data_IF_269749299755
#
_entry.id   IF_269749299755
#
_cell.length_a   1.000
_cell.length_b   1.000
_cell.length_c   1.000
_cell.angle_alpha   90.00
_cell.angle_beta   90.00
_cell.angle_gamma   90.00
#
_symmetry.space_group_name_H-M   'P 1'
#
loop_
_entity.id
_entity.type
_entity.pdbx_description
1 polymer ?
#
# COMPACT_ATOMS: atom_id res chain seq x y z
N UNK A 1 -2.64 38.93 -8.55
CA UNK A 1 -3.48 38.58 -9.15
C UNK A 1 -3.09 37.36 -8.84
N UNK A 2 -3.69 36.78 -7.75
CA UNK A 2 -3.05 35.78 -6.77
C UNK A 2 -3.98 34.33 -7.16
N UNK A 3 -2.96 33.25 -7.13
CA UNK A 3 -3.52 31.81 -7.76
C UNK A 3 -4.95 31.68 -8.00
N UNK A 4 -5.90 31.49 -8.14
CA UNK A 4 -7.25 30.82 -8.38
C UNK A 4 -7.30 29.75 -8.51
N UNK A 5 -5.76 29.15 -8.97
CA UNK A 5 -5.57 27.84 -9.21
C UNK A 5 -5.76 26.26 -8.13
N UNK A 6 -5.69 25.31 -8.85
CA UNK A 6 -5.68 24.14 -8.12
C UNK A 6 -3.83 23.87 -8.18
N UNK A 7 -3.64 23.48 -6.88
CA UNK A 7 -1.96 23.58 -6.74
C UNK A 7 -1.09 22.55 -7.56
N UNK A 8 -0.18 22.96 -8.25
CA UNK A 8 0.54 22.25 -8.89
C UNK A 8 0.58 20.14 -8.43
N UNK A 9 1.15 20.46 -7.07
CA UNK A 9 1.01 19.15 -6.19
C UNK A 9 -0.35 18.45 -6.28
N UNK A 10 -1.28 18.79 -5.93
CA UNK A 10 -2.56 18.30 -6.04
C UNK A 10 -2.84 17.20 -7.70
N UNK A 11 -2.45 18.11 -8.39
CA UNK A 11 -2.90 17.64 -9.87
C UNK A 11 -1.79 16.40 -10.09
N UNK A 12 -0.73 16.65 -10.09
CA UNK A 12 0.36 15.42 -9.64
C UNK A 12 0.06 14.25 -8.82
N UNK A 13 -0.59 14.61 -7.62
CA UNK A 13 -1.53 13.29 -6.77
C UNK A 13 -2.83 13.01 -7.59
N UNK A 14 -3.77 13.72 -7.98
CA UNK A 14 -4.81 13.19 -8.44
C UNK A 14 -4.08 12.30 -9.95
N UNK A 15 -3.25 13.08 -11.08
CA UNK A 15 -2.77 11.92 -11.66
C UNK A 15 -2.13 10.85 -11.65
N UNK A 16 -1.61 10.64 -10.22
CA UNK A 16 -0.66 9.41 -10.16
C UNK A 16 -2.14 8.23 -9.66
N UNK A 17 -3.41 8.89 -8.77
CA UNK A 17 -4.55 8.17 -8.51
C UNK A 17 -4.96 8.03 -9.46
N UNK A 18 -4.99 8.30 -10.68
CA UNK A 18 -6.01 7.72 -11.92
C UNK A 18 -4.93 6.65 -12.68
N UNK A 19 -3.86 7.27 -12.81
CA UNK A 19 -3.10 6.05 -13.73
C UNK A 19 -3.15 4.29 -12.15
N UNK A 20 -3.05 4.89 -10.88
CA UNK A 20 -3.20 3.20 -10.78
C UNK A 20 -4.41 3.15 -10.17
N UNK A 21 -5.66 3.37 -10.64
CA UNK A 21 -7.09 2.57 -10.65
C UNK A 21 -7.21 1.91 -11.29
N UNK A 22 -6.47 1.74 -12.66
CA UNK A 22 -6.47 0.71 -13.19
C UNK A 22 -6.30 -0.97 -12.73
N UNK A 23 -5.78 -0.85 -11.55
CA UNK A 23 -6.08 -1.97 -10.82
C UNK A 23 -6.93 -2.40 -9.56
N UNK A 24 -7.89 -3.57 -9.57
CA UNK A 24 -8.18 -4.18 -8.73
C UNK A 24 -7.66 -4.34 -7.37
N UNK A 25 -6.62 -4.01 -6.75
CA UNK A 25 -5.89 -4.09 -5.95
C UNK A 25 -5.44 -2.66 -5.35
N UNK A 26 -6.01 -1.27 -6.02
CA UNK A 26 -5.74 -0.50 -5.17
C UNK A 26 -6.95 0.37 -5.17
N UNK A 27 -7.09 1.30 -4.52
CA UNK A 27 -8.40 1.86 -3.87
C UNK A 27 -8.27 2.95 -5.08
N UNK A 28 -10.09 2.64 -5.93
CA UNK A 28 -10.22 3.59 -7.12
C UNK A 28 -10.42 4.90 -6.90
N UNK A 29 -10.22 5.47 -7.81
CA UNK A 29 -10.59 7.30 -7.71
C UNK A 29 -11.48 6.99 -8.76
N UNK A 30 -12.79 7.65 -8.20
CA UNK A 30 -14.17 7.04 -9.03
C UNK A 30 -14.14 8.85 -10.32
N UNK A 31 -14.06 10.06 -9.62
CA UNK A 31 -13.89 11.23 -9.91
C UNK A 31 -13.53 12.20 -9.10
N UNK A 32 -13.06 13.39 -9.45
CA UNK A 32 -12.54 14.75 -8.50
C UNK A 32 -13.54 15.28 -8.92
N UNK A 33 -14.06 16.13 -7.78
CA UNK A 33 -15.52 17.14 -7.81
C UNK A 33 -14.31 18.67 -7.51
N UNK A 34 -14.97 19.86 -8.40
CA UNK A 34 -14.41 21.51 -8.25
C UNK A 34 -15.63 21.80 -7.77
N UNK A 35 -15.82 22.76 -6.11
CA UNK A 35 -16.80 23.04 -5.69
C UNK A 35 -16.51 24.13 -5.29
N UNK A 36 -17.33 25.21 -5.37
CA UNK A 36 -16.95 26.77 -4.33
C UNK A 36 -18.08 26.64 -3.39
N UNK A 37 -17.64 26.57 -2.17
CA UNK A 37 -18.76 27.02 -0.95
C UNK A 37 -17.90 28.45 -0.52
N UNK A 38 -19.16 29.24 0.14
CA UNK A 38 -18.57 30.41 0.74
C UNK A 38 -17.37 31.45 -0.38
N UNK A 39 -17.63 31.11 -1.40
CA UNK A 39 -16.11 32.04 -2.43
C UNK A 39 -15.08 30.88 -2.35
N UNK A 40 -14.68 29.96 -1.48
CA UNK A 40 -13.72 29.09 -1.79
C UNK A 40 -13.49 28.22 -2.71
N UNK A 41 -12.74 27.88 -3.59
CA UNK A 41 -12.30 26.59 -3.96
C UNK A 41 -12.18 25.72 -3.40
N UNK A 42 -12.91 24.27 -3.26
CA UNK A 42 -13.00 22.81 -2.65
C UNK A 42 -12.73 21.94 -3.68
N UNK A 43 -11.92 21.14 -3.25
CA UNK A 43 -11.60 20.32 -4.39
C UNK A 43 -11.83 18.53 -3.75
N UNK A 44 -13.02 17.80 -4.47
CA UNK A 44 -13.44 16.70 -3.31
C UNK A 44 -12.71 15.62 -3.97
N UNK A 45 -11.86 14.66 -3.78
CA UNK A 45 -11.51 13.28 -4.43
C UNK A 45 -13.01 12.10 -4.05
N UNK A 46 -13.23 11.75 -4.98
CA UNK A 46 -14.67 10.59 -4.64
C UNK A 46 -13.58 9.42 -4.94
N UNK A 47 -13.24 8.16 -3.61
CA UNK A 47 -13.20 6.93 -4.02
C UNK A 47 -14.29 5.42 -3.96
N UNK A 48 -13.66 5.24 -4.62
CA UNK A 48 -14.51 3.51 -3.96
C UNK A 48 -14.77 3.38 -2.43
N UNK A 49 -16.08 3.17 -2.19
CA UNK A 49 -16.06 2.88 -0.91
C UNK A 49 -16.00 1.18 -0.44
N UNK A 50 -14.98 1.10 0.45
CA UNK A 50 -14.57 -0.40 1.42
C UNK A 50 -14.94 -0.04 2.65
N UNK A 51 -15.62 -1.13 3.40
CA UNK A 51 -16.56 -1.12 4.59
C UNK A 51 -15.37 -1.11 6.08
N UNK A 52 -14.06 -1.46 5.63
CA UNK A 52 -13.06 -1.19 6.69
C UNK A 52 -11.74 -1.37 6.44
N UNK A 53 -10.75 -0.83 7.32
CA UNK A 53 -9.42 -1.00 7.43
C UNK A 53 -8.72 -2.86 7.69
N UNK A 54 -8.14 -2.97 7.21
CA UNK A 54 -7.27 -4.30 7.32
C UNK A 54 -7.07 -4.43 9.50
N UNK A 55 -6.51 -3.20 9.85
CA UNK A 55 -6.78 -2.78 11.39
C UNK A 55 -7.76 -3.20 12.17
N UNK A 56 -9.03 -2.41 11.82
CA UNK A 56 -10.17 -2.86 12.24
C UNK A 56 -10.79 -4.23 11.74
N UNK A 57 -10.57 -4.81 10.61
CA UNK A 57 -10.74 -6.36 10.02
C UNK A 57 -9.77 -7.73 11.04
N UNK A 58 -8.83 -7.29 11.24
CA UNK A 58 -8.04 -8.60 12.51
C UNK A 58 -8.82 -8.21 13.78
N UNK A 59 -8.56 -6.53 14.54
CA UNK A 59 -9.18 -6.20 15.86
C UNK A 59 -10.54 -6.80 16.02
N UNK A 60 -11.49 -7.23 14.86
CA UNK A 60 -13.04 -7.71 14.99
C UNK A 60 -12.94 -9.25 15.01
N UNK A 61 -11.99 -10.01 14.79
CA UNK A 61 -11.92 -11.58 15.08
C UNK A 61 -11.40 -11.57 16.55
N UNK A 62 -10.38 -10.42 16.84
CA UNK A 62 -9.75 -10.66 18.19
C UNK A 62 -10.43 -10.63 19.57
N UNK A 63 -12.08 -9.47 19.37
CA UNK A 63 -12.27 -8.82 20.06
C UNK A 63 -14.13 -9.51 20.04
N UNK A 64 -14.19 -9.56 18.92
CA UNK A 64 -15.81 -9.90 18.65
C UNK A 64 -16.09 -11.08 19.45
N UNK A 65 -17.81 -11.55 19.44
CA UNK A 65 -18.13 -12.38 19.89
C UNK A 65 -17.85 -13.88 20.32
N UNK A 66 -16.81 -14.58 18.89
CA UNK A 66 -16.31 -14.82 19.00
C UNK A 66 -14.44 -15.03 19.06
N UNK A 67 -13.46 -14.73 19.68
CA UNK A 67 -12.20 -14.19 20.13
C UNK A 67 -11.85 -15.51 19.01
N UNK A 68 -11.21 -15.03 17.91
CA UNK A 68 -10.23 -16.18 17.17
C UNK A 68 -9.17 -15.52 16.55
N UNK A 69 -8.16 -16.21 15.93
CA UNK A 69 -7.19 -15.67 14.60
C UNK A 69 -7.44 -15.80 13.41
N UNK A 70 -6.92 -14.92 12.64
CA UNK A 70 -7.43 -15.03 11.10
C UNK A 70 -7.56 -16.56 10.81
N UNK A 71 -7.82 -17.11 10.04
CA UNK A 71 -7.54 -18.59 9.24
C UNK A 71 -6.36 -18.24 8.32
N UNK A 72 -5.55 -19.20 8.22
CA UNK A 72 -3.98 -19.22 7.68
C UNK A 72 -4.82 -18.58 6.18
N UNK A 73 -5.66 -19.57 5.39
CA UNK A 73 -6.38 -19.07 4.57
C UNK A 73 -6.59 -17.45 3.79
N UNK A 74 -7.28 -17.01 5.05
CA UNK A 74 -7.48 -15.61 4.56
C UNK A 74 -5.69 -14.65 4.86
N UNK A 75 -5.07 -15.14 6.00
CA UNK A 75 -3.93 -14.52 5.67
C UNK A 75 -3.14 -14.82 4.22
N UNK A 76 -3.19 -15.97 3.44
CA UNK A 76 -2.34 -16.15 2.64
C UNK A 76 -3.21 -15.29 1.53
N UNK A 77 -4.39 -15.17 1.22
CA UNK A 77 -5.19 -14.44 0.30
C UNK A 77 -4.89 -12.99 0.36
N UNK A 78 -4.82 -12.63 1.80
CA UNK A 78 -4.30 -10.74 1.72
C UNK A 78 -3.21 -11.02 1.28
N UNK A 79 -1.75 -11.53 1.64
CA UNK A 79 -0.66 -11.44 1.30
C UNK A 79 -0.55 -11.59 -0.12
N UNK A 80 -1.74 -12.14 -0.65
CA UNK A 80 -1.22 -12.43 -2.49
C UNK A 80 -1.94 -11.37 -2.75
N UNK A 81 -3.25 -10.79 -2.77
CA UNK A 81 -3.48 -9.54 -3.35
C UNK A 81 -2.44 -8.33 -2.52
N UNK A 82 -2.19 -8.00 -1.75
CA UNK A 82 -0.84 -6.82 -1.33
C UNK A 82 -0.08 -7.10 -2.10
N UNK A 83 0.62 -8.33 -2.20
CA UNK A 83 1.93 -8.66 -3.62
C UNK A 83 1.56 -8.25 -4.82
N UNK A 84 0.57 -8.33 -4.91
CA UNK A 84 -0.39 -7.44 -6.79
C UNK A 84 -0.26 -6.18 -6.38
N UNK A 85 -1.17 -5.47 -5.89
CA UNK A 85 -1.24 -4.35 -5.53
C UNK A 85 -0.02 -3.72 -5.31
N UNK A 86 1.16 -3.87 -4.58
CA UNK A 86 2.27 -3.61 -4.69
C UNK A 86 3.17 -3.66 -5.80
N UNK A 87 3.01 -4.95 -6.95
CA UNK A 87 3.68 -5.14 -8.12
C UNK A 87 3.52 -3.87 -9.38
N UNK A 88 1.69 -3.56 -8.83
CA UNK A 88 1.35 -3.02 -9.80
C UNK A 88 2.10 -1.39 -9.54
N UNK A 89 1.76 -1.08 -8.22
CA UNK A 89 2.52 0.33 -8.20
C UNK A 89 3.98 0.70 -8.32
N UNK A 90 4.95 -0.90 -8.43
CA UNK A 90 6.07 -0.43 -8.57
C UNK A 90 6.51 -0.52 -10.19
N UNK A 91 5.53 -1.52 -11.00
CA UNK A 91 5.29 -1.44 -12.39
C UNK A 91 4.76 0.25 -13.11
N UNK A 92 4.81 1.08 -11.93
CA UNK A 92 4.15 2.55 -12.48
C UNK A 92 5.28 3.78 -11.82
N UNK A 93 6.40 3.01 -11.18
CA UNK A 93 7.82 3.69 -10.75
C UNK A 93 7.19 4.35 -9.30
N UNK A 94 6.07 3.79 -8.85
CA UNK A 94 5.34 3.89 -7.80
C UNK A 94 5.66 3.20 -6.32
N UNK A 95 6.31 4.07 -5.23
CA UNK A 95 6.53 3.51 -3.95
C UNK A 95 5.55 3.99 -2.75
N UNK A 96 4.62 3.01 -2.26
CA UNK A 96 3.50 3.36 -1.15
C UNK A 96 4.06 4.33 0.02
N UNK A 97 5.74 3.46 0.51
CA UNK A 97 6.37 4.02 1.44
C UNK A 97 5.87 3.30 2.99
N UNK A 98 4.16 3.69 3.18
CA UNK A 98 3.91 3.66 4.28
C UNK A 98 2.69 2.68 4.47
N UNK A 99 3.31 1.10 3.93
CA UNK A 99 2.21 -0.30 3.95
C UNK A 99 1.85 -0.39 5.86
N UNK A 100 1.05 -0.11 6.19
CA UNK A 100 0.56 -0.57 7.80
C UNK A 100 -0.81 -0.99 7.19
N UNK A 101 -1.45 -1.84 8.23
CA UNK A 101 -2.58 -2.21 8.23
C UNK A 101 -3.82 -1.04 8.27
N UNK A 102 -3.75 -0.17 8.23
CA UNK A 102 -4.31 1.18 8.29
C UNK A 102 -4.68 1.26 7.02
N UNK A 103 -3.94 1.47 6.23
CA UNK A 103 -3.61 2.04 4.73
C UNK A 103 -4.30 0.85 4.04
N UNK A 104 -4.37 -0.37 4.81
CA UNK A 104 -5.00 -1.31 3.58
C UNK A 104 -6.61 -1.67 3.89
N UNK A 105 -7.33 -1.62 2.88
CA UNK A 105 -8.37 -1.16 3.09
C UNK A 105 -8.92 -2.96 3.08
N UNK A 106 -10.32 -3.60 3.09
CA UNK A 106 -11.20 -4.63 3.32
C UNK A 106 -12.81 -4.34 2.65
N UNK A 107 -13.16 -4.97 1.71
CA UNK A 107 -14.47 -4.54 1.23
C UNK A 107 -15.34 -6.32 2.01
N UNK A 108 -16.91 -6.30 2.08
CA UNK A 108 -17.69 -7.45 2.69
C UNK A 108 -16.99 -8.62 2.39
N UNK A 109 -16.25 -8.94 1.36
CA UNK A 109 -15.93 -10.34 0.72
C UNK A 109 -15.02 -10.21 0.91
N UNK A 110 -14.23 -10.01 1.66
CA UNK A 110 -12.62 -9.62 1.95
C UNK A 110 -11.62 -9.65 1.18
N UNK A 111 -11.88 -8.73 -0.07
CA UNK A 111 -10.53 -8.38 -1.21
C UNK A 111 -10.05 -7.33 -0.23
N UNK A 112 -8.75 -6.89 -0.35
CA UNK A 112 -7.70 -6.09 0.31
C UNK A 112 -7.46 -5.41 -1.21
N UNK A 113 -7.09 -4.05 -0.85
CA UNK A 113 -7.39 -3.41 -1.42
C UNK A 113 -6.00 -1.68 -0.27
N UNK A 114 -5.13 -1.40 -1.74
CA UNK A 114 -4.21 -0.32 -0.93
C UNK A 114 -4.74 0.78 -1.26
N UNK A 115 -4.76 1.24 0.07
CA UNK A 115 -4.96 2.93 0.47
C UNK A 115 -3.96 3.93 -0.62
N UNK A 116 -4.67 5.25 -0.77
CA UNK A 116 -3.63 6.33 -1.29
C UNK A 116 -2.74 6.63 -0.26
N UNK A 117 -2.82 6.13 0.64
CA UNK A 117 -1.65 7.32 1.90
C UNK A 117 -0.38 6.88 1.48
N UNK A 118 0.44 8.07 1.19
CA UNK A 118 1.74 8.54 1.01
C UNK A 118 2.21 7.94 0.32
N UNK A 119 2.32 8.34 -1.36
CA UNK A 119 2.86 7.88 -2.55
C UNK A 119 3.92 8.48 -3.19
N UNK A 120 4.93 7.93 -3.31
CA UNK A 120 6.27 8.77 -3.91
C UNK A 120 6.49 8.03 -5.40
N UNK A 121 6.41 9.03 -6.39
CA UNK A 121 7.13 8.49 -7.44
C UNK A 121 8.82 8.65 -7.23
N UNK A 122 9.64 7.93 -7.69
CA UNK A 122 10.76 7.83 -8.24
C UNK A 122 11.23 7.88 -9.08
N UNK A 123 12.50 9.06 -9.40
CA UNK A 123 12.79 9.49 -10.99
C UNK A 123 13.78 8.54 -10.93
N UNK A 124 14.24 7.23 -11.43
CA UNK A 124 15.25 6.60 -11.59
C UNK A 124 15.53 5.45 -13.17
N UNK A 125 16.85 5.76 -13.57
CA UNK A 125 16.79 4.81 -14.63
C UNK A 125 16.64 3.37 -14.76
N UNK A 126 15.78 2.93 -15.27
CA UNK A 126 15.51 1.23 -15.20
C UNK A 126 16.99 0.38 -15.45
N UNK A 127 17.99 0.60 -15.01
CA UNK A 127 18.90 -0.51 -15.38
C UNK A 127 19.69 -1.61 -14.22
N UNK A 128 18.44 -1.30 -12.91
CA UNK A 128 19.17 -2.10 -11.56
C UNK A 128 18.05 -2.10 -10.53
N UNK A 129 16.97 -2.32 -11.03
CA UNK A 129 16.26 -2.14 -9.58
C UNK A 129 15.79 -3.61 -9.22
N UNK A 130 16.55 -4.02 -8.00
CA UNK A 130 16.26 -5.56 -7.77
C UNK A 130 14.65 -5.51 -7.49
N UNK A 131 13.91 -6.69 -7.92
CA UNK A 131 12.45 -7.50 -7.37
C UNK A 131 12.30 -7.49 -6.22
N UNK A 132 11.84 -6.43 -5.26
CA UNK A 132 11.61 -6.35 -3.91
C UNK A 132 10.61 -7.45 -3.90
N UNK A 133 11.16 -8.67 -3.68
CA UNK A 133 10.40 -9.82 -3.34
C UNK A 133 10.08 -10.02 -1.94
N UNK A 134 8.30 -9.28 -1.84
CA UNK A 134 7.88 -9.03 -0.15
C UNK A 134 7.91 -10.55 0.26
N UNK A 135 8.91 -10.64 0.71
CA UNK A 135 8.96 -11.87 1.80
C UNK A 135 8.25 -11.31 2.93
N UNK A 136 6.75 -11.94 3.48
CA UNK A 136 5.96 -11.67 4.37
C UNK A 136 6.29 -12.71 5.18
N UNK A 137 6.92 -12.24 6.51
CA UNK A 137 7.06 -13.23 7.32
C UNK A 137 5.96 -13.04 8.42
N UNK A 138 5.09 -14.09 8.36
CA UNK A 138 3.77 -14.32 9.56
C UNK A 138 4.93 -14.73 11.08
N UNK A 139 5.06 -13.80 12.14
CA UNK A 139 5.58 -14.25 13.08
C UNK A 139 4.60 -14.80 13.98
N UNK A 140 4.05 -16.46 14.44
CA UNK A 140 3.54 -17.17 15.20
C UNK A 140 3.20 -16.41 16.51
N UNK A 141 2.51 -16.10 16.80
CA UNK A 141 2.54 -15.82 18.17
C UNK A 141 2.03 -14.12 18.27
N UNK A 142 1.78 -13.03 17.34
CA UNK A 142 2.20 -11.93 17.98
C UNK A 142 1.05 -11.19 16.75
N UNK A 143 0.97 -12.05 15.30
CA UNK A 143 0.20 -11.01 14.40
C UNK A 143 0.56 -9.80 13.90
N UNK A 144 2.18 -9.50 14.05
CA UNK A 144 2.83 -8.93 13.22
C UNK A 144 2.93 -9.19 12.15
N UNK A 145 2.56 -8.74 10.82
CA UNK A 145 3.19 -8.84 9.63
C UNK A 145 4.50 -7.77 9.40
N UNK A 146 5.92 -8.66 9.59
CA UNK A 146 6.64 -8.05 9.02
C UNK A 146 7.10 -7.65 8.08
N UNK A 147 6.80 -6.82 7.27
CA UNK A 147 7.44 -7.15 5.84
C UNK A 147 8.57 -6.95 5.77
N UNK A 148 9.54 -7.74 5.34
CA UNK A 148 10.85 -8.10 4.85
C UNK A 148 11.25 -7.58 3.15
N UNK A 149 12.08 -6.63 2.90
CA UNK A 149 12.56 -5.91 1.88
C UNK A 149 13.73 -6.69 1.50
N UNK A 150 13.54 -8.06 1.06
CA UNK A 150 14.64 -8.52 0.72
C UNK A 150 15.44 -8.11 -0.56
N UNK A 151 16.45 -7.69 -1.25
CA UNK A 151 17.18 -7.43 -2.21
C UNK A 151 17.64 -8.42 -2.96
N UNK A 152 16.14 -8.50 -4.30
CA UNK A 152 16.87 -9.02 -5.42
C UNK A 152 17.53 -9.45 -6.19
N UNK A 153 18.95 -9.05 -6.05
CA UNK A 153 19.81 -9.02 -7.63
C UNK A 153 20.51 -10.12 -7.87
N UNK A 154 20.04 -10.40 -8.89
CA UNK A 154 19.84 -11.64 -10.38
C UNK A 154 21.65 -12.12 -10.27
N UNK A 155 22.37 -10.96 -10.21
CA UNK A 155 23.76 -11.13 -10.64
C UNK A 155 24.54 -11.94 -9.34
N UNK A 156 24.00 -12.00 -7.87
CA UNK A 156 24.74 -12.34 -6.76
C UNK A 156 24.66 -14.10 -6.38
N UNK A 157 23.28 -14.46 -7.24
CA UNK A 157 23.36 -16.19 -7.25
C UNK A 157 24.21 -16.95 -7.38
N UNK A 158 25.45 -16.85 -7.18
CA UNK A 158 26.58 -17.86 -7.43
C UNK A 158 27.22 -17.92 -6.22
N UNK A 159 26.65 -18.94 -5.38
CA UNK A 159 27.37 -18.78 -4.17
C UNK A 159 26.26 -18.38 -2.76
N UNK A 160 26.21 -19.81 -1.83
CA UNK A 160 25.34 -20.40 -0.82
C UNK A 160 24.51 -19.43 -0.09
N UNK A 161 23.18 -19.40 0.05
CA UNK A 161 22.46 -19.12 0.94
C UNK A 161 22.49 -18.58 2.04
N UNK A 162 23.10 -17.37 1.78
CA UNK A 162 23.40 -17.16 3.93
C UNK A 162 22.62 -16.07 3.89
N UNK A 163 22.04 -15.89 5.68
CA UNK A 163 21.88 -15.07 6.12
C UNK A 163 22.08 -13.85 6.52
N UNK A 164 22.25 -12.80 5.74
CA UNK A 164 22.34 -11.44 6.65
C UNK A 164 21.51 -10.67 7.31
N UNK A 165 21.99 -10.57 8.48
CA UNK A 165 20.98 -9.41 9.51
C UNK A 165 21.52 -8.31 9.64
N UNK A 166 21.05 -7.67 8.95
CA UNK A 166 21.57 -6.54 9.20
C UNK A 166 20.82 -5.36 10.31
N UNK A 167 21.38 -5.11 11.34
CA UNK A 167 20.55 -4.51 12.46
C UNK A 167 21.00 -3.30 12.42
N UNK A 168 19.85 -2.33 11.73
CA UNK A 168 19.79 -0.76 12.03
C UNK A 168 20.70 -0.59 13.54
N UNK A 169 21.59 -0.07 13.80
CA UNK A 169 22.00 0.88 14.90
C UNK A 169 20.70 1.72 14.95
N UNK A 170 19.92 1.94 16.06
CA UNK A 170 19.96 3.66 16.63
C UNK A 170 20.18 4.18 17.27
N UNK A 171 20.73 5.22 16.37
CA UNK A 171 21.87 6.55 17.32
C UNK A 171 21.11 6.58 18.06
N UNK A 172 22.49 6.92 19.52
CA UNK A 172 22.00 7.31 21.19
C UNK A 172 21.22 8.64 20.95
#
# INVERSE_FOLDING_TARGET
>A
MDEEGIPPTALREISLLQMLSNSIYIVCLICVQHIHHNDKPLLYLVFEYLDTDLKKFIDSHRKGPNPSHLPPSQIQSFLFQLCKGVAHCHGHDVLHRDLKPQNLLVDKISNLFISWLEWEKEEHEWGKCPLFLLVCWVHKGKNKIVLVFLDWNPCRMKGNMGFIKRKRRREG
#
